data_IF_458141517599
#
_entry.id   IF_458141517599
#
_cell.length_a   1.000
_cell.length_b   1.000
_cell.length_c   1.000
_cell.angle_alpha   90.00
_cell.angle_beta   90.00
_cell.angle_gamma   90.00
#
_symmetry.space_group_name_H-M   'P 1'
#
loop_
_entity.id
_entity.type
_entity.pdbx_description
1 polymer ?
#
# COMPACT_ATOMS: atom_id res chain seq x y z
N UNK A 1 11.30 -12.26 -9.59
CA UNK A 1 10.18 -11.42 -8.75
C UNK A 1 9.10 -12.03 -9.03
N UNK A 2 8.20 -12.44 -7.62
CA UNK A 2 7.23 -12.26 -7.53
C UNK A 2 5.96 -11.62 -7.97
N UNK A 3 4.84 -11.95 -9.04
CA UNK A 3 4.28 -11.07 -9.32
C UNK A 3 3.84 -10.17 -8.26
N UNK A 4 3.16 -8.63 -8.78
CA UNK A 4 2.86 -7.87 -7.03
C UNK A 4 1.56 -8.29 -7.06
N UNK A 5 1.46 -8.10 -5.19
CA UNK A 5 0.21 -8.54 -4.49
C UNK A 5 -1.52 -7.94 -5.47
N UNK A 6 -2.37 -8.53 -5.69
CA UNK A 6 -3.19 -7.86 -6.31
C UNK A 6 -4.07 -7.19 -5.47
N UNK A 7 -4.71 -6.05 -6.25
CA UNK A 7 -5.71 -4.97 -5.03
C UNK A 7 -6.86 -5.84 -4.40
N UNK A 8 -7.03 -6.98 -4.46
CA UNK A 8 -7.99 -7.32 -3.63
C UNK A 8 -7.41 -7.81 -2.36
N UNK A 9 -6.26 -8.44 -2.48
CA UNK A 9 -5.08 -8.88 -0.97
C UNK A 9 -5.02 -7.92 -0.45
N UNK A 10 -4.48 -6.83 -1.00
CA UNK A 10 -3.59 -5.91 -0.11
C UNK A 10 -4.94 -4.99 0.87
N UNK A 11 -6.04 -5.22 -0.15
CA UNK A 11 -7.34 -3.70 -0.06
C UNK A 11 -7.68 -4.78 1.65
N UNK A 12 -7.54 -6.12 1.53
CA UNK A 12 -8.48 -7.14 2.50
C UNK A 12 -7.45 -7.00 4.00
N UNK A 13 -5.99 -7.11 3.88
CA UNK A 13 -5.10 -6.66 5.03
C UNK A 13 -5.12 -5.27 4.98
N UNK A 14 -5.55 -4.38 4.32
CA UNK A 14 -5.63 -2.74 4.59
C UNK A 14 -6.95 -2.23 5.25
N UNK A 15 -8.21 -3.48 5.41
CA UNK A 15 -9.56 -2.91 5.84
C UNK A 15 -9.11 -3.43 7.61
N UNK A 16 -8.25 -4.37 7.38
CA UNK A 16 -8.04 -4.52 9.09
C UNK A 16 -7.15 -3.65 9.94
N UNK A 17 -7.02 -2.67 9.33
CA UNK A 17 -6.52 -1.35 10.48
C UNK A 17 -6.57 0.12 9.62
N UNK A 18 -6.87 0.15 8.76
CA UNK A 18 -7.67 1.40 8.37
C UNK A 18 -8.82 2.37 9.23
N UNK A 19 -8.90 3.23 9.69
CA UNK A 19 -9.63 3.80 10.54
C UNK A 19 -11.58 3.62 9.46
N UNK A 20 -12.25 3.74 10.24
CA UNK A 20 -13.78 3.59 9.65
C UNK A 20 -14.16 4.91 8.69
N UNK A 21 -13.44 5.84 8.95
CA UNK A 21 -13.06 6.82 7.83
C UNK A 21 -12.77 6.90 6.43
N UNK A 22 -11.86 6.46 6.58
CA UNK A 22 -11.19 6.07 5.08
C UNK A 22 -10.94 4.58 4.52
N UNK A 23 -12.42 3.90 5.20
CA UNK A 23 -12.77 2.54 4.53
C UNK A 23 -13.66 2.58 3.49
N UNK A 24 -14.63 3.61 3.15
CA UNK A 24 -14.84 3.85 1.78
C UNK A 24 -14.20 4.53 0.90
N UNK A 25 -12.61 5.10 1.34
CA UNK A 25 -11.73 5.00 0.15
C UNK A 25 -11.07 3.85 -0.13
N UNK A 26 -10.50 3.23 0.85
CA UNK A 26 -9.60 1.34 0.68
C UNK A 26 -10.34 0.67 -0.18
N UNK A 27 -12.20 0.76 -0.47
CA UNK A 27 -13.00 -0.14 -1.19
C UNK A 27 -13.09 0.65 -2.48
N UNK A 28 -12.86 2.25 -2.67
CA UNK A 28 -12.83 2.50 -4.11
C UNK A 28 -11.84 2.57 -4.84
N UNK A 29 -10.44 2.72 -4.01
CA UNK A 29 -9.22 3.37 -5.22
C UNK A 29 -8.88 1.79 -5.70
N UNK A 30 -7.90 1.84 -6.56
CA UNK A 30 -7.19 0.80 -7.06
C UNK A 30 -5.71 1.17 -7.19
N UNK A 31 -4.51 0.33 -7.53
CA UNK A 31 -3.46 0.39 -7.94
C UNK A 31 -2.52 1.49 -6.68
N UNK A 32 -1.83 2.42 -8.10
CA UNK A 32 -1.13 3.86 -6.62
C UNK A 32 -1.76 4.26 -5.81
N UNK A 33 -3.13 4.66 -5.83
CA UNK A 33 -4.01 5.00 -4.84
C UNK A 33 -4.47 4.67 -3.65
N UNK A 34 -4.80 2.85 -4.06
CA UNK A 34 -4.29 1.97 -2.90
C UNK A 34 -3.27 2.13 -1.95
N UNK A 35 -1.98 1.92 -2.88
CA UNK A 35 -0.68 1.98 -2.31
C UNK A 35 -0.23 3.06 -1.23
N UNK A 36 -0.92 4.50 -1.86
CA UNK A 36 -0.73 5.60 -1.06
C UNK A 36 -1.77 5.52 0.23
N UNK A 37 -2.56 5.28 0.42
CA UNK A 37 -4.02 4.60 1.12
C UNK A 37 -2.45 3.55 2.02
N UNK A 38 -3.03 2.59 1.69
CA UNK A 38 -1.28 2.22 2.40
C UNK A 38 -0.33 2.44 3.18
N UNK A 39 0.25 3.42 2.46
CA UNK A 39 1.52 3.73 3.13
C UNK A 39 1.10 4.84 4.37
N UNK A 40 -0.17 5.58 4.29
CA UNK A 40 -0.49 6.44 5.54
C UNK A 40 -0.63 5.34 6.53
N UNK A 41 -0.91 3.82 6.59
CA UNK A 41 -1.04 3.16 7.40
C UNK A 41 0.11 1.86 8.07
N UNK A 42 1.23 2.08 7.32
CA UNK A 42 2.41 1.56 7.53
C UNK A 42 1.79 0.56 6.44
N UNK A 43 1.25 0.30 5.86
CA UNK A 43 1.49 -0.99 4.86
C UNK A 43 1.64 -0.55 3.47
N UNK A 44 2.02 -2.04 2.65
CA UNK A 44 2.97 -1.94 1.48
C UNK A 44 2.71 -3.42 0.63
N UNK A 45 2.48 -3.54 -0.06
CA UNK A 45 2.65 -4.47 -1.16
C UNK A 45 3.67 -5.45 -1.13
N UNK A 46 3.14 -6.67 -1.37
CA UNK A 46 3.99 -7.37 -1.41
C UNK A 46 4.36 -7.93 -2.96
N UNK A 47 5.93 -8.35 -2.91
CA UNK A 47 6.31 -8.51 -4.56
C UNK A 47 6.46 -7.72 -5.18
N UNK A 48 6.37 -5.91 -4.94
CA UNK A 48 6.97 -5.10 -5.54
C UNK A 48 8.02 -4.45 -4.82
N UNK A 49 9.12 -3.88 -5.20
CA UNK A 49 10.54 -2.81 -4.94
C UNK A 49 9.77 -1.57 -3.99
N UNK A 50 10.13 -1.47 -2.96
CA UNK A 50 9.47 -0.34 -2.43
C UNK A 50 10.24 0.44 -2.78
N UNK A 51 9.18 1.23 -4.14
CA UNK A 51 9.46 2.95 -4.86
C UNK A 51 9.21 4.06 -3.34
N UNK A 52 10.79 4.72 -2.93
CA UNK A 52 10.63 5.51 -1.92
C UNK A 52 11.60 5.45 -1.00
N UNK A 53 11.96 4.05 -0.67
CA UNK A 53 12.82 3.54 0.53
C UNK A 53 14.25 4.03 0.12
N UNK A 54 14.39 3.56 -1.07
CA UNK A 54 16.06 3.83 -1.82
C UNK A 54 16.85 5.16 -2.01
N UNK A 55 15.83 6.07 -1.88
CA UNK A 55 16.20 7.55 -1.80
C UNK A 55 16.31 8.14 -1.01
N UNK A 56 16.09 7.84 0.54
CA UNK A 56 16.70 8.04 1.47
C UNK A 56 17.85 7.70 2.02
N UNK A 57 18.48 6.45 1.69
CA UNK A 57 19.85 6.06 1.70
C UNK A 57 21.19 6.76 0.74
N UNK A 58 20.57 7.53 0.54
CA UNK A 58 21.99 8.35 -0.01
C UNK A 58 22.10 9.82 0.37
N UNK A 59 21.92 10.52 1.67
CA UNK A 59 23.07 11.29 1.90
C UNK A 59 24.16 11.61 2.81
N UNK A 60 25.03 10.35 2.31
CA UNK A 60 26.19 10.73 2.62
C UNK A 60 26.80 12.24 2.76
#
# INVERSE_FOLDING_TARGET
MSDAEPDAVFRQRLLRVVAEKDRPSAMGVVGAYLEALGRKYGRFRTGVPLKGLDAQSKRD
#
